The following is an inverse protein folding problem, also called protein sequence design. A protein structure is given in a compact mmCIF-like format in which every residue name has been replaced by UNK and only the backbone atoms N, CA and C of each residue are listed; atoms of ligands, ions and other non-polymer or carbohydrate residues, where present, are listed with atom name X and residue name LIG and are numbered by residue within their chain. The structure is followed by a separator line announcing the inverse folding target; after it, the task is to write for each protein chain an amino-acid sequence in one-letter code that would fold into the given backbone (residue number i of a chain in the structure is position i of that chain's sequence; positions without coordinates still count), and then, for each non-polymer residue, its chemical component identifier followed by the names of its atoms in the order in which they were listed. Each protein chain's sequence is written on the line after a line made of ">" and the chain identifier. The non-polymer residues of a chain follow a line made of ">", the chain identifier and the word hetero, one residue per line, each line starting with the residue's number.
data_IF_840927345196
#
_entry.id   IF_840927345196
#
_cell.length_a   1.000
_cell.length_b   1.000
_cell.length_c   1.000
_cell.angle_alpha   90.00
_cell.angle_beta   90.00
_cell.angle_gamma   90.00
#
_symmetry.space_group_name_H-M   'P 1'
#
loop_
_entity.id
_entity.type
_entity.pdbx_description
1 polymer ?
#
# COMPACT_ATOMS: atom_id res chain seq x y z
N UNK A 1 -11.71 12.16 17.31
CA UNK A 1 -11.91 12.50 15.85
C UNK A 1 -12.55 11.68 14.99
N UNK A 2 -13.45 10.22 14.64
CA UNK A 2 -13.56 9.37 14.08
C UNK A 2 -15.47 9.68 13.90
N UNK A 3 -15.97 10.12 15.44
CA UNK A 3 -17.65 10.24 15.83
C UNK A 3 -17.83 11.89 14.83
N UNK A 4 -16.72 12.92 14.63
CA UNK A 4 -17.05 13.98 13.76
C UNK A 4 -17.10 13.90 12.45
N UNK A 5 -15.88 13.08 12.09
CA UNK A 5 -15.90 12.41 10.43
C UNK A 5 -17.33 11.16 10.38
N UNK A 6 -17.60 10.84 11.22
CA UNK A 6 -19.15 9.96 10.91
C UNK A 6 -20.27 11.18 10.54
N UNK A 7 -20.05 12.13 11.89
CA UNK A 7 -21.14 12.74 11.38
C UNK A 7 -21.24 14.30 9.94
N UNK A 8 -20.03 14.46 9.80
CA UNK A 8 -19.64 15.25 8.62
C UNK A 8 -20.30 14.27 7.29
N UNK A 9 -19.93 13.32 7.28
CA UNK A 9 -20.25 12.24 6.36
C UNK A 9 -21.83 12.19 5.84
N UNK A 10 -22.35 12.03 7.65
CA UNK A 10 -23.66 11.98 7.47
C UNK A 10 -24.47 13.60 6.57
N UNK A 11 -24.05 14.19 7.20
CA UNK A 11 -24.33 15.59 6.92
C UNK A 11 -23.95 16.12 5.51
N UNK A 12 -23.28 15.95 4.89
CA UNK A 12 -22.17 15.90 3.37
C UNK A 12 -23.54 14.74 2.56
N UNK A 13 -24.08 13.49 3.22
CA UNK A 13 -24.64 12.36 2.36
C UNK A 13 -25.94 13.37 2.09
N UNK A 14 -26.72 13.97 3.35
CA UNK A 14 -27.51 15.27 3.37
C UNK A 14 -27.82 16.10 2.46
N UNK A 15 -26.86 17.08 2.76
CA UNK A 15 -26.89 17.74 1.55
C UNK A 15 -26.36 17.36 0.37
N UNK A 16 -25.79 16.48 -0.01
CA UNK A 16 -26.33 15.88 -1.66
C UNK A 16 -27.16 15.55 -1.96
N UNK A 17 -28.21 15.19 -1.30
CA UNK A 17 -29.41 15.06 -1.23
C UNK A 17 -30.15 16.02 -1.67
N UNK A 18 -29.95 17.19 -0.97
CA UNK A 18 -30.72 18.22 -1.23
C UNK A 18 -30.35 19.00 -1.89
N UNK A 19 -28.85 18.77 -2.65
CA UNK A 19 -28.48 19.76 -4.27
C UNK A 19 -29.52 19.33 -5.49
N UNK A 20 -29.83 20.29 -6.56
CA UNK A 20 -30.55 19.72 -7.45
C UNK A 20 -29.97 19.07 -8.22
N UNK A 21 -30.36 17.41 -8.75
CA UNK A 21 -29.87 16.89 -9.45
C UNK A 21 -29.63 17.65 -11.27
N UNK A 22 -29.81 18.94 -10.85
CA UNK A 22 -29.53 19.69 -12.63
C UNK A 22 -28.39 18.81 -13.11
N UNK A 23 -28.54 18.44 -14.20
CA UNK A 23 -28.07 17.91 -15.04
C UNK A 23 -26.83 18.83 -15.73
N UNK A 24 -25.70 18.86 -15.84
CA UNK A 24 -24.92 20.01 -16.01
C UNK A 24 -25.19 20.31 -17.90
N UNK A 25 -26.31 19.25 -18.69
CA UNK A 25 -26.77 19.55 -19.92
C UNK A 25 -27.50 20.20 -19.93
N UNK A 26 -28.55 20.31 -18.73
CA UNK A 26 -29.76 21.55 -18.59
C UNK A 26 -29.30 22.59 -18.57
N UNK A 27 -28.34 22.73 -17.08
CA UNK A 27 -27.52 24.21 -16.93
C UNK A 27 -27.10 24.74 -18.77
N UNK A 28 -26.18 23.71 -19.07
CA UNK A 28 -25.58 24.48 -20.39
C UNK A 28 -26.84 24.81 -21.86
N UNK A 29 -27.75 24.00 -21.72
CA UNK A 29 -29.35 24.28 -22.55
C UNK A 29 -29.69 25.90 -21.88
N UNK A 30 -29.71 26.13 -20.90
CA UNK A 30 -30.26 27.30 -20.64
C UNK A 30 -29.48 28.23 -20.40
N UNK A 31 -28.19 28.18 -20.47
CA UNK A 31 -27.08 29.11 -20.79
C UNK A 31 -26.88 29.64 -21.96
N UNK A 32 -27.05 28.50 -22.99
CA UNK A 32 -27.13 28.74 -24.70
C UNK A 32 -28.89 29.32 -24.79
N UNK A 33 -29.95 28.90 -24.39
CA UNK A 33 -30.47 29.68 -24.77
C UNK A 33 -31.05 31.02 -24.08
N UNK A 34 -30.40 31.32 -22.78
CA UNK A 34 -29.83 32.50 -22.65
C UNK A 34 -29.18 33.53 -23.34
N UNK A 35 -28.00 33.10 -23.99
CA UNK A 35 -27.02 33.48 -24.94
C UNK A 35 -27.73 33.72 -26.16
N UNK A 36 -28.97 32.96 -27.03
CA UNK A 36 -29.65 33.37 -28.07
C UNK A 36 -30.34 34.92 -27.55
N UNK A 37 -30.93 34.62 -26.09
CA UNK A 37 -31.99 35.81 -25.58
C UNK A 37 -31.27 36.99 -26.12
N UNK A 38 -29.83 37.21 -25.44
CA UNK A 38 -28.94 38.19 -25.61
C UNK A 38 -28.53 38.79 -26.59
N UNK A 39 -28.25 38.07 -28.03
CA UNK A 39 -28.50 38.16 -29.12
C UNK A 39 -29.63 39.16 -29.52
N UNK A 40 -30.89 38.80 -29.39
CA UNK A 40 -32.00 39.63 -29.60
C UNK A 40 -31.94 40.58 -28.75
N UNK A 41 -31.41 41.03 -27.76
CA UNK A 41 -31.81 42.38 -26.88
C UNK A 41 -30.51 42.60 -26.42
N UNK A 42 -29.15 42.88 -26.57
CA UNK A 42 -28.33 43.69 -26.34
C UNK A 42 -27.80 44.54 -25.29
N UNK A 43 -29.27 45.57 -24.90
CA UNK A 43 -28.84 46.36 -24.12
C UNK A 43 -29.65 46.45 -22.84
N UNK A 44 -30.05 45.05 -22.30
CA UNK A 44 -30.32 44.21 -20.93
C UNK A 44 -29.25 43.98 -20.27
N UNK A 45 -28.99 45.12 -18.99
CA UNK A 45 -27.78 44.86 -18.45
C UNK A 45 -28.17 43.88 -17.11
N UNK A 46 -29.88 42.96 -16.83
CA UNK A 46 -29.99 41.97 -15.98
C UNK A 46 -29.66 40.66 -16.51
N UNK A 47 -30.27 40.73 -17.70
CA UNK A 47 -29.71 39.57 -18.24
C UNK A 47 -28.48 39.44 -18.77
N UNK A 48 -27.59 40.34 -18.65
CA UNK A 48 -25.69 39.98 -19.16
C UNK A 48 -25.65 39.66 -17.63
N UNK A 49 -25.82 40.41 -16.62
CA UNK A 49 -25.59 39.69 -14.76
C UNK A 49 -26.09 38.35 -14.96
N UNK A 50 -27.57 37.86 -15.44
CA UNK A 50 -27.73 36.69 -15.75
C UNK A 50 -26.94 35.69 -16.16
N UNK A 51 -26.63 36.06 -17.42
CA UNK A 51 -25.66 35.31 -18.24
C UNK A 51 -24.30 35.37 -17.83
N UNK A 52 -23.73 35.97 -16.75
CA UNK A 52 -22.92 35.85 -16.34
C UNK A 52 -22.65 34.96 -15.00
N UNK A 53 -23.90 34.86 -14.04
CA UNK A 53 -23.75 34.14 -13.23
C UNK A 53 -24.00 33.22 -13.81
N UNK A 54 -24.89 32.37 -14.71
CA UNK A 54 -25.14 30.63 -15.03
C UNK A 54 -23.98 30.33 -15.43
N UNK A 55 -23.16 31.57 -16.55
CA UNK A 55 -21.86 31.19 -17.30
C UNK A 55 -20.43 30.71 -15.97
N UNK A 56 -20.89 31.29 -14.54
CA UNK A 56 -20.18 30.84 -13.76
C UNK A 56 -20.27 29.61 -13.37
N UNK A 57 -21.43 29.45 -13.26
CA UNK A 57 -21.98 28.09 -12.66
C UNK A 57 -21.91 27.04 -13.43
N UNK A 58 -22.30 27.00 -14.56
CA UNK A 58 -21.73 26.05 -15.61
C UNK A 58 -20.59 25.58 -15.63
N UNK A 59 -19.57 26.61 -15.55
CA UNK A 59 -18.26 26.28 -15.35
C UNK A 59 -17.32 26.02 -14.23
N UNK A 60 -18.41 26.34 -13.02
CA UNK A 60 -17.85 25.06 -11.62
C UNK A 60 -18.04 23.91 -11.81
N UNK A 61 -19.49 23.50 -12.72
CA UNK A 61 -19.96 22.31 -12.28
C UNK A 61 -19.22 21.35 -13.51
N UNK A 62 -18.75 22.06 -14.92
CA UNK A 62 -17.73 21.45 -15.85
C UNK A 62 -16.46 20.94 -15.25
N UNK A 63 -16.13 21.75 -14.16
CA UNK A 63 -14.82 21.71 -13.57
C UNK A 63 -15.00 20.62 -12.23
N UNK A 64 -16.05 20.79 -11.80
CA UNK A 64 -16.35 19.32 -10.97
C UNK A 64 -16.31 18.24 -11.17
N UNK A 65 -16.61 17.91 -12.74
CA UNK A 65 -17.37 16.71 -13.88
C UNK A 65 -15.62 16.27 -14.00
N UNK A 66 -14.88 17.81 -14.42
CA UNK A 66 -13.47 17.13 -15.19
C UNK A 66 -12.57 16.81 -14.01
N UNK A 67 -12.23 17.19 -12.61
CA UNK A 67 -11.88 16.66 -11.80
C UNK A 67 -12.82 15.79 -11.14
N UNK A 68 -13.56 14.80 -11.41
CA UNK A 68 -13.88 14.07 -10.82
C UNK A 68 -14.07 12.74 -11.86
N UNK A 69 -13.98 12.86 -13.47
CA UNK A 69 -13.41 12.30 -14.00
C UNK A 69 -11.90 11.95 -14.19
N UNK A 70 -11.21 13.27 -14.28
CA UNK A 70 -9.70 12.55 -14.25
C UNK A 70 -9.46 11.54 -12.78
N UNK A 71 -9.91 12.14 -11.53
CA UNK A 71 -9.54 10.98 -10.33
C UNK A 71 -10.17 9.73 -10.83
N UNK A 72 -11.41 9.54 -11.68
CA UNK A 72 -11.73 8.46 -11.85
C UNK A 72 -10.75 7.76 -13.02
N UNK A 73 -10.21 8.72 -13.62
CA UNK A 73 -9.03 7.97 -14.58
C UNK A 73 -7.62 7.26 -14.22
N UNK A 74 -7.55 8.16 -12.95
CA UNK A 74 -6.17 8.17 -12.55
C UNK A 74 -5.05 8.52 -13.02
N UNK A 75 -5.27 9.69 -14.55
CA UNK A 75 -3.89 10.24 -14.95
C UNK A 75 -3.33 10.78 -14.47
N UNK A 76 -2.20 11.18 -14.44
CA UNK A 76 -1.16 12.15 -13.94
C UNK A 76 -0.77 13.22 -14.66
N UNK A 77 -1.29 13.08 -16.28
CA UNK A 77 -0.58 14.11 -17.09
C UNK A 77 -1.62 15.53 -17.52
N UNK A 78 -2.48 15.40 -16.68
CA UNK A 78 -3.59 16.51 -16.39
C UNK A 78 -2.94 17.92 -15.62
N UNK A 79 -1.29 18.23 -15.80
CA UNK A 79 -1.02 19.46 -14.73
C UNK A 79 -1.25 20.70 -15.97
N UNK A 80 -1.56 20.34 -17.53
CA UNK A 80 -1.82 21.44 -18.69
C UNK A 80 -2.93 21.34 -19.46
N UNK A 81 -4.29 21.43 -19.19
CA UNK A 81 -5.37 22.07 -19.79
C UNK A 81 -6.13 21.21 -20.96
N UNK A 82 -6.45 19.90 -20.86
CA UNK A 82 -7.53 18.84 -21.48
C UNK A 82 -8.22 18.71 -20.87
N UNK A 83 -9.86 19.28 -21.83
CA UNK A 83 -11.45 19.14 -21.10
C UNK A 83 -11.38 17.26 -20.89
N UNK A 84 -12.46 17.71 -19.86
CA UNK A 84 -13.52 16.31 -19.92
C UNK A 84 -13.78 15.41 -21.22
N UNK A 85 -13.31 15.22 -22.17
CA UNK A 85 -13.40 14.79 -23.34
C UNK A 85 -13.99 13.08 -23.44
N UNK A 86 -14.83 12.50 -24.51
CA UNK A 86 -15.16 11.32 -24.61
C UNK A 86 -14.19 10.16 -24.62
N UNK A 87 -12.59 10.55 -24.81
CA UNK A 87 -11.20 9.86 -24.56
C UNK A 87 -11.45 9.25 -22.64
N UNK A 88 -11.39 10.34 -22.06
CA UNK A 88 -11.28 10.25 -20.52
C UNK A 88 -12.65 8.87 -20.49
N UNK A 89 -14.17 9.30 -21.02
CA UNK A 89 -14.96 8.16 -20.47
C UNK A 89 -14.31 7.03 -20.80
N UNK A 90 -13.83 7.15 -21.98
CA UNK A 90 -13.36 5.62 -23.24
C UNK A 90 -12.40 5.07 -22.11
N UNK A 91 -11.45 5.99 -21.62
CA UNK A 91 -10.35 5.06 -20.73
C UNK A 91 -10.99 4.89 -19.52
N UNK A 92 -12.10 5.27 -18.46
CA UNK A 92 -12.49 5.04 -17.70
C UNK A 92 -13.59 3.44 -17.60
N UNK A 93 -14.01 3.72 -19.10
CA UNK A 93 -14.77 2.64 -19.36
C UNK A 93 -13.84 1.01 -19.70
N UNK A 94 -12.85 1.49 -20.51
CA UNK A 94 -11.61 0.29 -20.73
C UNK A 94 -11.43 -0.42 -19.60
N UNK A 95 -10.82 0.72 -18.82
CA UNK A 95 -10.79 0.42 -16.92
C UNK A 95 -11.37 -0.41 -16.04
N UNK A 96 -12.60 -0.13 -16.49
CA UNK A 96 -13.66 -0.68 -16.00
C UNK A 96 -13.77 -2.29 -16.11
N UNK A 97 -13.77 -2.05 -17.63
CA UNK A 97 -14.11 -3.46 -18.37
C UNK A 97 -12.95 -4.59 -17.80
N UNK A 98 -11.67 -3.89 -17.94
CA UNK A 98 -10.77 -4.86 -17.52
C UNK A 98 -10.46 -4.83 -16.13
N UNK A 99 -10.74 -4.00 -15.55
CA UNK A 99 -10.97 -4.49 -13.43
C UNK A 99 -12.41 -5.31 -13.55
N UNK A 100 -13.11 -5.55 -14.05
CA UNK A 100 -14.60 -6.34 -14.01
C UNK A 100 -14.36 -7.72 -13.90
N UNK A 101 -14.50 -8.09 -12.93
CA UNK A 101 -14.26 -9.52 -12.71
C UNK A 101 -15.89 -10.18 -13.09
N UNK A 102 -15.67 -10.93 -14.01
CA UNK A 102 -16.93 -11.41 -14.76
C UNK A 102 -16.67 -12.76 -14.59
N UNK A 103 -15.89 -13.46 -14.23
CA UNK A 103 -15.99 -14.78 -14.23
C UNK A 103 -14.60 -15.31 -13.05
N UNK A 104 -14.73 -16.31 -12.25
CA UNK A 104 -13.92 -16.81 -11.82
C UNK A 104 -13.74 -18.33 -11.60
N UNK A 105 -12.89 -19.28 -11.57
CA UNK A 105 -12.89 -20.32 -11.19
C UNK A 105 -12.58 -20.78 -10.21
N UNK A 106 -13.45 -21.03 -9.17
CA UNK A 106 -13.50 -21.82 -8.00
C UNK A 106 -12.42 -22.78 -7.54
N UNK A 107 -12.66 -23.06 -6.55
CA UNK A 107 -11.80 -24.01 -5.58
C UNK A 107 -12.01 -25.08 -6.53
N UNK A 108 -13.11 -25.56 -6.80
CA UNK A 108 -13.18 -26.83 -7.43
C UNK A 108 -12.93 -27.11 -8.83
N UNK A 109 -12.76 -26.13 -9.35
CA UNK A 109 -12.27 -25.77 -11.25
C UNK A 109 -13.76 -25.52 -11.64
N UNK A 110 -14.86 -25.10 -11.24
CA UNK A 110 -15.82 -24.82 -11.31
C UNK A 110 -16.20 -23.11 -12.04
N UNK A 111 -16.78 -22.58 -13.03
CA UNK A 111 -16.60 -21.52 -13.22
C UNK A 111 -17.66 -21.05 -12.80
N UNK A 112 -17.75 -19.75 -11.57
CA UNK A 112 -18.37 -19.29 -11.49
C UNK A 112 -18.75 -17.55 -12.06
N UNK A 113 -19.59 -17.80 -12.54
CA UNK A 113 -20.33 -16.61 -13.63
C UNK A 113 -21.25 -15.60 -12.60
N UNK A 114 -22.20 -16.36 -11.86
CA UNK A 114 -23.01 -15.00 -11.02
C UNK A 114 -22.59 -14.44 -9.96
N UNK A 115 -22.84 -13.23 -9.69
CA UNK A 115 -22.07 -12.08 -9.43
C UNK A 115 -22.42 -12.51 -7.68
N UNK A 116 -23.42 -12.83 -6.87
CA UNK A 116 -23.02 -13.50 -5.64
C UNK A 116 -22.46 -14.56 -5.63
N UNK A 117 -22.49 -15.43 -6.07
CA UNK A 117 -21.33 -16.73 -5.75
C UNK A 117 -19.84 -15.71 -6.30
N UNK A 118 -19.43 -14.93 -6.92
CA UNK A 118 -18.28 -14.34 -7.21
C UNK A 118 -17.67 -13.80 -6.27
N UNK A 119 -18.95 -12.86 -4.95
CA UNK A 119 -18.53 -12.22 -3.94
C UNK A 119 -18.30 -12.88 -2.94
N UNK A 120 -19.23 -14.04 -2.66
CA UNK A 120 -18.84 -15.13 -1.83
C UNK A 120 -17.55 -16.51 -1.80
N UNK A 121 -17.19 -16.05 -2.94
CA UNK A 121 -15.67 -16.96 -2.82
C UNK A 121 -15.01 -16.03 -2.94
N UNK A 122 -15.07 -14.71 -3.50
CA UNK A 122 -13.75 -13.68 -2.85
C UNK A 122 -13.59 -13.24 -1.62
N UNK A 123 -14.81 -13.98 -0.69
CA UNK A 123 -14.61 -13.33 0.95
C UNK A 123 -14.00 -14.60 1.41
N UNK A 124 -14.52 -15.91 0.96
CA UNK A 124 -14.02 -17.22 1.50
C UNK A 124 -13.06 -17.35 0.99
N UNK A 125 -12.12 -16.60 -0.23
CA UNK A 125 -10.80 -17.48 -0.47
C UNK A 125 -9.78 -16.35 -0.04
N UNK A 126 -10.28 -14.84 0.48
CA UNK A 126 -9.32 -13.87 1.33
C UNK A 126 -9.47 -14.10 2.83
N UNK A 127 -10.85 -14.64 3.66
CA UNK A 127 -10.75 -14.69 5.11
C UNK A 127 -10.02 -16.18 4.73
N UNK A 128 -9.97 -17.23 4.13
CA UNK A 128 -8.74 -18.35 4.09
C UNK A 128 -7.09 -18.16 4.54
N UNK A 129 -7.26 -17.11 3.00
CA UNK A 129 -5.49 -16.94 2.99
C UNK A 129 -5.04 -15.77 3.99
N UNK A 130 -6.03 -15.00 5.02
CA UNK A 130 -5.45 -14.13 5.83
C UNK A 130 -5.73 -15.20 7.47
N UNK A 131 -6.57 -15.97 7.51
CA UNK A 131 -6.40 -16.95 8.27
C UNK A 131 -5.20 -18.19 8.75
N UNK A 132 -4.64 -18.37 9.41
CA UNK A 132 -3.44 -19.53 9.65
C UNK A 132 -3.64 -20.07 10.61
N UNK A 133 -3.91 -21.49 10.98
CA UNK A 133 -3.76 -21.64 12.68
C UNK A 133 -2.56 -22.44 13.27
N UNK A 134 -1.59 -22.84 12.29
CA UNK A 134 -0.29 -23.88 12.59
C UNK A 134 0.92 -22.92 12.18
N UNK A 135 1.43 -22.43 13.57
CA UNK A 135 2.45 -21.76 13.29
C UNK A 135 4.29 -22.19 14.68
N UNK A 136 5.11 -22.09 14.37
CA UNK A 136 5.42 -22.79 14.98
C UNK A 136 5.91 -21.91 16.07
N UNK A 137 5.95 -22.47 17.81
CA UNK A 137 5.59 -21.46 19.05
C UNK A 137 6.92 -21.05 19.33
N UNK A 138 7.97 -22.04 18.64
CA UNK A 138 9.47 -21.34 18.99
C UNK A 138 10.51 -21.03 17.54
N UNK A 139 11.34 -19.85 18.02
CA UNK A 139 11.59 -19.02 16.73
C UNK A 139 13.49 -18.81 17.06
N UNK A 140 14.18 -19.44 16.31
CA UNK A 140 15.43 -19.14 16.29
C UNK A 140 15.74 -18.31 16.22
N UNK A 141 17.25 -17.98 17.34
CA UNK A 141 17.80 -16.64 17.97
C UNK A 141 18.47 -16.57 17.03
N UNK A 142 18.52 -15.85 15.65
CA UNK A 142 20.15 -16.31 15.13
C UNK A 142 20.22 -14.41 15.15
N UNK A 143 19.75 -13.24 15.93
CA UNK A 143 19.70 -12.10 15.64
C UNK A 143 20.41 -12.07 17.60
N UNK A 144 21.49 -11.90 17.97
CA UNK A 144 22.17 -12.25 19.34
C UNK A 144 22.26 -10.89 19.86
N UNK A 145 22.75 -9.49 18.59
CA UNK A 145 22.97 -8.25 18.92
C UNK A 145 21.99 -7.84 18.92
N UNK A 146 21.75 -6.48 19.97
CA UNK A 146 20.99 -5.62 20.15
C UNK A 146 21.36 -4.51 19.22
N UNK A 147 20.53 -4.00 17.72
CA UNK A 147 21.03 -3.34 16.62
C UNK A 147 20.47 -1.91 17.18
N UNK A 148 19.15 -1.95 17.44
CA UNK A 148 18.61 -0.90 18.10
C UNK A 148 19.35 -0.45 19.76
N UNK A 149 19.45 0.59 19.40
CA UNK A 149 20.69 1.27 20.61
C UNK A 149 19.37 1.86 21.66
N UNK A 150 19.63 2.22 22.61
CA UNK A 150 18.80 2.98 23.40
C UNK A 150 18.17 4.47 23.22
N UNK A 151 19.22 4.96 22.69
CA UNK A 151 19.20 6.12 21.96
C UNK A 151 18.31 6.37 20.84
N UNK A 152 18.29 5.20 19.53
CA UNK A 152 17.54 4.69 18.89
C UNK A 152 16.17 4.41 19.27
N UNK A 153 15.58 3.91 20.39
CA UNK A 153 14.32 3.89 21.01
C UNK A 153 13.66 4.94 21.77
N UNK A 154 15.04 5.99 22.17
CA UNK A 154 14.12 7.12 22.48
C UNK A 154 13.79 8.41 21.60
N UNK A 155 14.70 8.02 19.98
CA UNK A 155 14.02 8.78 18.93
C UNK A 155 12.59 8.19 18.68
N UNK A 156 12.43 6.92 18.72
CA UNK A 156 11.11 5.98 17.96
C UNK A 156 10.22 6.51 18.69
N UNK A 157 10.51 6.84 20.51
CA UNK A 157 9.21 7.00 21.35
C UNK A 157 8.96 8.34 21.97
N UNK A 158 9.49 9.44 21.42
CA UNK A 158 9.58 10.95 21.43
C UNK A 158 7.70 11.23 21.03
N UNK A 159 7.85 12.07 22.40
CA UNK A 159 6.33 12.79 21.67
C UNK A 159 6.16 13.47 20.58
N UNK A 160 4.71 12.93 19.82
CA UNK A 160 3.88 13.45 18.57
C UNK A 160 4.19 14.82 18.67
N UNK A 161 4.77 15.81 17.19
CA UNK A 161 4.58 17.09 17.15
C UNK A 161 3.11 18.04 16.22
N UNK A 162 2.98 18.64 16.41
CA UNK A 162 1.77 19.07 14.92
C UNK A 162 2.83 19.26 13.75
N UNK A 163 3.89 19.72 13.57
CA UNK A 163 4.21 19.69 12.99
C UNK A 163 5.18 18.27 11.74
N UNK A 164 5.30 17.68 12.50
CA UNK A 164 5.45 16.32 12.20
C UNK A 164 4.16 15.42 11.40
N UNK A 165 2.88 15.58 12.05
CA UNK A 165 1.56 15.42 11.44
C UNK A 165 1.19 16.45 10.25
N UNK A 166 1.06 17.65 10.36
CA UNK A 166 1.37 18.62 9.08
C UNK A 166 2.33 18.22 8.00
N UNK A 167 3.46 17.82 8.37
CA UNK A 167 4.19 17.43 7.25
C UNK A 167 4.12 16.80 6.21
N UNK A 168 3.27 15.04 6.82
CA UNK A 168 2.78 14.17 6.26
C UNK A 168 1.43 14.48 5.76
N UNK A 169 0.76 15.57 6.19
CA UNK A 169 -0.88 15.87 5.56
C UNK A 169 -0.52 16.46 4.38
N UNK A 170 0.44 17.32 4.22
CA UNK A 170 1.13 18.32 3.20
C UNK A 170 1.88 17.55 1.95
N UNK A 171 2.40 16.62 2.42
CA UNK A 171 3.29 15.95 1.71
C UNK A 171 2.19 15.16 0.56
N UNK A 172 1.07 14.53 1.19
CA UNK A 172 -0.03 13.44 0.50
C UNK A 172 -0.23 13.68 -0.73
N UNK A 173 -0.36 12.49 -1.86
CA UNK A 173 -1.12 13.16 -3.47
C UNK A 173 -2.70 12.75 -2.78
N UNK A 174 -2.69 14.22 -2.91
CA UNK A 174 -4.39 14.64 -2.70
C UNK A 174 -5.77 13.72 -3.64
N UNK A 175 -4.95 12.96 -4.78
CA UNK A 175 -6.14 12.12 -5.88
C UNK A 175 -5.97 10.68 -5.04
N UNK A 176 -5.11 10.16 -4.21
CA UNK A 176 -5.18 8.73 -3.49
C UNK A 176 -6.81 8.43 -3.45
N UNK A 177 -7.55 7.18 -3.63
CA UNK A 177 -8.35 6.42 -2.67
C UNK A 177 -8.77 6.58 -1.21
N UNK A 178 -9.77 6.88 -0.89
CA UNK A 178 -9.85 7.02 0.35
C UNK A 178 -10.06 5.73 1.26
N UNK A 179 -10.50 5.52 2.27
CA UNK A 179 -10.67 3.66 3.05
C UNK A 179 -12.00 3.99 3.32
N UNK A 180 -12.42 3.09 4.19
CA UNK A 180 -14.10 2.51 4.50
C UNK A 180 -14.71 4.36 4.96
N UNK A 181 -14.34 5.10 5.31
CA UNK A 181 -14.84 6.50 6.06
C UNK A 181 -15.24 7.40 4.81
N UNK A 182 -14.52 7.24 3.61
CA UNK A 182 -14.54 8.17 2.55
C UNK A 182 -13.78 9.32 2.32
N UNK A 183 -12.86 9.59 3.53
CA UNK A 183 -12.32 10.85 3.35
C UNK A 183 -10.99 10.18 2.68
N UNK A 184 -10.34 11.00 2.00
CA UNK A 184 -9.00 10.90 0.84
C UNK A 184 -8.28 12.26 1.89
N UNK A 185 -6.69 11.71 1.54
CA UNK A 185 -5.68 12.84 1.69
C UNK A 185 -6.15 14.21 1.48
N UNK A 186 -6.74 14.46 0.27
CA UNK A 186 -7.07 16.21 -0.24
C UNK A 186 -8.23 16.27 0.50
N UNK A 187 -9.43 15.97 1.55
CA UNK A 187 -9.77 16.30 1.79
C UNK A 187 -9.17 16.88 3.92
N UNK A 188 -8.39 16.07 3.87
CA UNK A 188 -7.76 16.52 5.27
C UNK A 188 -6.75 17.77 4.73
N UNK A 189 -5.81 17.37 3.25
CA UNK A 189 -5.13 18.95 3.30
C UNK A 189 -5.94 19.95 3.10
N UNK A 190 -7.52 19.95 2.62
CA UNK A 190 -7.93 21.39 1.95
C UNK A 190 -8.44 22.25 3.47
N UNK A 191 -9.19 21.29 4.42
CA UNK A 191 -9.67 21.61 5.42
C UNK A 191 -8.82 21.45 7.14
N UNK A 192 -7.28 21.22 6.82
CA UNK A 192 -6.13 21.42 7.86
C UNK A 192 -6.01 22.36 8.63
N UNK A 193 -6.91 23.50 8.48
CA UNK A 193 -7.11 24.22 10.09
C UNK A 193 -7.94 23.73 10.69
N UNK A 194 -8.74 23.64 10.35
CA UNK A 194 -10.09 22.76 11.19
C UNK A 194 -10.14 21.80 12.00
N UNK A 195 -9.28 20.76 11.02
CA UNK A 195 -8.63 19.13 11.32
C UNK A 195 -7.48 19.11 12.15
N UNK A 196 -6.74 19.80 11.93
CA UNK A 196 -5.29 19.94 12.80
C UNK A 196 -5.13 19.43 14.14
N UNK A 197 -6.29 20.29 15.46
CA UNK A 197 -6.42 19.47 16.58
C UNK A 197 -6.91 18.67 16.55
N UNK A 198 -7.61 17.87 16.35
CA UNK A 198 -8.47 17.07 16.21
C UNK A 198 -7.68 15.52 15.62
N UNK A 199 -7.15 16.01 14.75
CA UNK A 199 -6.57 14.91 14.34
C UNK A 199 -4.92 14.69 15.27
N UNK A 200 -4.31 15.76 15.45
CA UNK A 200 -2.72 15.45 16.25
C UNK A 200 -3.60 14.90 17.73
N UNK A 201 -4.53 15.11 18.26
CA UNK A 201 -5.31 14.75 19.49
C UNK A 201 -5.37 13.03 19.67
N UNK A 202 -6.12 12.55 17.98
CA UNK A 202 -6.41 11.01 18.00
C UNK A 202 -5.16 10.56 17.48
N UNK A 203 -4.31 11.43 16.86
CA UNK A 203 -2.51 10.69 16.89
C UNK A 203 -2.36 10.46 18.17
N UNK A 204 -2.34 11.46 18.76
CA UNK A 204 -1.32 11.34 20.61
C UNK A 204 -1.76 10.34 20.91
N UNK A 205 -3.48 10.10 21.00
CA UNK A 205 -3.94 9.39 21.83
C UNK A 205 -3.14 7.47 21.35
N UNK A 206 -3.13 7.32 19.88
CA UNK A 206 -2.81 6.18 19.32
C UNK A 206 -0.84 5.90 19.99
N UNK A 207 -0.56 6.95 20.33
CA UNK A 207 0.94 6.88 20.65
C UNK A 207 1.58 6.41 22.06
N UNK A 208 0.00 7.32 22.92
CA UNK A 208 0.02 7.56 24.40
C UNK A 208 -0.50 5.86 25.14
N UNK A 209 -1.64 5.85 24.30
CA UNK A 209 -2.56 4.15 24.86
C UNK A 209 -2.22 3.05 24.09
N UNK A 210 -0.91 3.13 23.18
CA UNK A 210 -0.93 1.98 22.14
C UNK A 210 -2.22 1.18 21.35
N UNK A 211 -3.24 2.00 21.24
CA UNK A 211 -4.18 1.10 20.61
C UNK A 211 -5.45 2.35 20.08
N UNK A 212 -5.53 1.07 18.62
CA UNK A 212 -6.59 1.52 17.75
C UNK A 212 -8.33 0.96 17.91
N UNK A 213 -8.62 2.47 17.94
CA UNK A 213 -10.32 2.39 17.25
C UNK A 213 -10.63 1.70 16.24
N UNK A 214 -11.47 0.73 16.95
CA UNK A 214 -11.68 -0.73 15.76
C UNK A 214 -12.79 0.07 14.09
N UNK A 215 -13.03 0.37 13.97
CA UNK A 215 -13.48 1.70 13.04
C UNK A 215 -12.52 2.19 12.38
N UNK A 216 -11.64 2.56 12.91
CA UNK A 216 -10.62 3.38 11.82
C UNK A 216 -9.72 2.43 11.60
N UNK A 217 -9.46 1.07 12.03
CA UNK A 217 -8.88 0.22 11.40
C UNK A 217 -9.31 -1.05 10.93
N UNK A 218 -10.80 -0.59 10.12
CA UNK A 218 -11.42 -1.38 9.33
C UNK A 218 -10.98 -0.81 7.67
N UNK A 219 -10.78 -2.02 6.96
CA UNK A 219 -9.98 -1.46 5.98
C UNK A 219 -10.40 -2.56 4.69
N UNK A 220 -10.63 -1.90 3.10
CA UNK A 220 -11.15 -2.23 2.17
C UNK A 220 -10.00 -2.63 1.14
N UNK A 221 -10.42 -4.34 0.62
CA UNK A 221 -9.51 -4.94 0.12
C UNK A 221 -10.04 -4.73 -1.67
N UNK A 222 -9.02 -4.17 -2.34
CA UNK A 222 -9.65 -3.39 -3.77
C UNK A 222 -8.74 -4.86 -4.70
N UNK A 223 -9.50 -5.54 -5.54
CA UNK A 223 -8.79 -6.32 -6.36
C UNK A 223 -7.84 -6.31 -7.86
N UNK A 224 -7.18 -6.05 -7.75
CA UNK A 224 -5.96 -4.92 -8.89
C UNK A 224 -5.23 -6.31 -9.84
N UNK A 225 -5.68 -6.56 -11.17
CA UNK A 225 -5.17 -7.96 -11.92
C UNK A 225 -3.72 -7.92 -11.89
N UNK A 226 -3.46 -9.02 -11.75
CA UNK A 226 -1.51 -9.23 -12.41
C UNK A 226 -1.52 -9.44 -13.74
N UNK A 227 -2.32 -9.78 -14.00
CA UNK A 227 -2.35 -10.17 -15.59
C UNK A 227 -3.96 -9.89 -16.52
N UNK A 228 -3.98 -9.91 -17.96
CA UNK A 228 -5.16 -9.84 -18.88
C UNK A 228 -5.83 -10.92 -18.67
N UNK A 229 -7.25 -10.67 -18.41
CA UNK A 229 -8.25 -11.80 -18.36
C UNK A 229 -7.85 -12.78 -17.31
N UNK A 230 -7.11 -12.70 -15.83
CA UNK A 230 -7.04 -12.88 -14.61
C UNK A 230 -8.71 -13.66 -14.32
N UNK A 231 -8.60 -14.96 -14.47
CA UNK A 231 -9.77 -16.09 -14.40
C UNK A 231 -9.56 -16.71 -12.61
N UNK A 232 -8.51 -17.20 -11.74
CA UNK A 232 -8.51 -17.10 -10.45
C UNK A 232 -8.12 -15.99 -9.75
N UNK A 233 -8.64 -15.74 -8.43
CA UNK A 233 -8.30 -15.10 -7.49
C UNK A 233 -6.75 -15.01 -6.55
N UNK A 234 -5.88 -15.92 -7.17
CA UNK A 234 -4.33 -16.20 -6.84
C UNK A 234 -4.10 -15.57 -7.87
N UNK A 235 -4.34 -15.10 -9.07
CA UNK A 235 -4.36 -13.54 -10.24
C UNK A 235 -4.62 -12.40 -9.90
N UNK A 236 -4.88 -11.86 -8.69
CA UNK A 236 -4.87 -10.78 -8.25
C UNK A 236 -4.35 -10.25 -7.05
N UNK A 237 -3.67 -9.25 -7.21
CA UNK A 237 -2.41 -8.12 -6.05
C UNK A 237 -4.12 -7.88 -5.22
N UNK A 238 -4.10 -8.39 -4.05
CA UNK A 238 -5.14 -7.46 -2.88
C UNK A 238 -4.50 -6.46 -2.40
N UNK A 239 -4.79 -4.85 -2.95
CA UNK A 239 -4.32 -3.34 -2.58
C UNK A 239 -5.53 -3.21 -1.20
N UNK A 240 -4.81 -3.33 -0.12
CA UNK A 240 -5.42 -2.49 0.68
C UNK A 240 -5.94 -1.30 0.93
N UNK A 241 -7.38 -0.62 1.42
CA UNK A 241 -7.49 0.87 1.03
C UNK A 241 -7.66 0.99 2.47
N UNK A 242 -6.96 1.74 3.21
CA UNK A 242 -7.29 2.01 5.02
C UNK A 242 -7.18 3.54 5.16
N UNK A 243 -8.31 3.86 5.75
CA UNK A 243 -8.63 5.39 6.43
C UNK A 243 -7.68 6.20 6.42
N UNK A 244 -7.82 7.44 6.07
CA UNK A 244 -6.11 8.06 6.11
C UNK A 244 -5.81 8.78 7.14
N UNK A 245 -6.72 8.86 8.20
CA UNK A 245 -5.90 9.03 9.58
C UNK A 245 -4.52 7.80 9.93
N UNK A 246 -5.51 6.83 10.02
CA UNK A 246 -4.51 5.71 9.77
C UNK A 246 -3.20 5.58 9.35
N UNK A 247 -3.56 5.60 8.19
CA UNK A 247 -2.07 6.02 7.29
C UNK A 247 -1.58 7.21 7.52
N UNK A 248 -1.61 8.17 8.65
CA UNK A 248 -1.30 9.10 9.11
C UNK A 248 -0.12 8.24 10.23
N UNK A 249 -0.62 8.25 10.80
CA UNK A 249 -0.08 6.62 12.00
C UNK A 249 0.74 6.10 11.83
N UNK A 250 0.27 5.29 11.06
CA UNK A 250 1.66 4.32 9.99
C UNK A 250 2.57 5.34 9.28
N UNK A 251 2.60 6.38 8.60
CA UNK A 251 3.72 7.35 8.15
C UNK A 251 4.44 8.21 9.14
N UNK A 252 3.84 8.45 10.12
CA UNK A 252 4.58 8.89 10.99
C UNK A 252 5.57 7.28 11.79
N UNK A 253 5.13 6.16 11.77
CA UNK A 253 5.82 5.12 12.24
C UNK A 253 6.78 4.83 11.15
N UNK A 254 7.01 4.58 10.37
CA UNK A 254 7.86 4.90 8.76
C UNK A 254 8.78 5.94 8.69
N UNK A 255 8.90 6.94 9.71
CA UNK A 255 9.59 8.47 9.51
C UNK A 255 10.39 8.18 10.51
N UNK A 256 9.96 7.81 11.56
CA UNK A 256 10.63 7.24 12.79
C UNK A 256 11.80 6.02 12.95
N UNK A 257 11.50 5.15 11.61
CA UNK A 257 12.14 3.67 11.40
C UNK A 257 13.17 4.02 10.57
N UNK A 258 12.82 5.33 9.96
CA UNK A 258 13.25 5.62 8.42
C UNK A 258 14.84 5.38 8.56
N UNK A 259 15.46 6.31 10.15
CA UNK A 259 16.78 6.53 9.86
C UNK A 259 17.61 5.43 10.85
N UNK A 260 16.48 4.48 11.57
CA UNK A 260 17.65 2.98 12.01
C UNK A 260 17.27 2.15 10.93
N UNK A 261 16.78 1.87 10.01
CA UNK A 261 16.41 0.96 8.78
C UNK A 261 17.77 0.66 8.26
N UNK A 262 18.87 1.78 8.18
CA UNK A 262 20.35 1.26 7.56
C UNK A 262 21.18 0.74 8.56
N UNK A 263 20.58 0.90 9.62
CA UNK A 263 21.63 0.18 11.08
C UNK A 263 21.07 -1.36 11.12
N UNK A 264 19.73 -1.36 10.65
CA UNK A 264 19.12 -2.70 10.58
C UNK A 264 18.85 -3.88 9.65
N UNK A 265 19.49 -3.48 8.43
CA UNK A 265 19.22 -4.16 7.39
C UNK A 265 20.49 -4.22 6.68
N UNK A 266 20.70 -5.60 6.47
CA UNK A 266 21.79 -5.70 5.69
C UNK A 266 21.78 -4.76 4.05
N UNK A 267 22.95 -4.79 3.42
CA UNK A 267 23.41 -4.27 1.82
C UNK A 267 22.91 -4.93 0.91
N UNK A 268 22.58 -6.45 1.03
CA UNK A 268 21.85 -7.27 0.35
C UNK A 268 20.18 -6.46 -0.40
N UNK A 269 19.86 -6.06 0.53
CA UNK A 269 18.42 -5.35 0.04
C UNK A 269 18.61 -4.12 0.29
N UNK A 270 17.72 -3.73 -1.46
CA UNK A 270 17.94 -2.13 -1.21
C UNK A 270 16.41 -1.44 -1.08
N UNK A 271 15.43 -2.58 -1.27
CA UNK A 271 13.84 -1.57 -1.41
C UNK A 271 13.46 -1.13 -0.24
N UNK A 272 13.16 -0.07 -0.06
CA UNK A 272 12.24 0.66 1.10
C UNK A 272 13.29 1.45 2.03
N UNK A 273 14.58 1.23 1.47
CA UNK A 273 15.78 1.87 2.94
C UNK A 273 15.96 3.18 2.14
N UNK A 274 16.21 4.46 2.48
CA UNK A 274 16.34 5.85 2.34
C UNK A 274 17.93 5.65 1.62
N UNK A 275 17.98 6.01 0.80
CA UNK A 275 19.69 6.22 -0.25
C UNK A 275 20.57 4.82 -0.82
N UNK A 276 19.14 3.67 -0.75
CA UNK A 276 19.52 2.72 -1.63
C UNK A 276 18.81 3.02 -3.02
N UNK A 277 19.81 2.50 -3.92
CA UNK A 277 18.76 2.73 -5.69
C UNK A 277 18.48 1.19 -6.30
N UNK A 278 17.31 0.67 -6.63
CA UNK A 278 17.32 -0.67 -7.49
C UNK A 278 18.48 -0.26 -8.86
N UNK A 279 18.81 0.77 -9.12
CA UNK A 279 19.76 0.57 -10.20
C UNK A 279 21.16 0.44 -9.65
N UNK A 280 22.11 0.46 -8.72
CA UNK A 280 22.80 0.23 -8.22
C UNK A 280 22.73 -1.69 -8.17
N UNK A 281 21.41 -1.69 -7.49
CA UNK A 281 21.41 -3.24 -7.44
C UNK A 281 21.71 -4.04 -8.59
N UNK A 282 20.89 -3.38 -9.29
CA UNK A 282 20.82 -4.11 -10.84
C UNK A 282 21.83 -3.87 -11.61
N UNK A 283 22.89 -3.03 -11.48
CA UNK A 283 24.59 -2.98 -11.95
C UNK A 283 25.00 -4.09 -11.41
N UNK A 284 25.34 -3.94 -10.25
CA UNK A 284 25.79 -5.09 -9.54
C UNK A 284 25.74 -6.43 -9.41
N UNK A 285 23.73 -6.40 -10.11
CA UNK A 285 23.89 -8.16 -10.71
C UNK A 285 24.25 -8.66 -11.93
N UNK A 286 24.49 -7.32 -12.53
CA UNK A 286 24.98 -7.81 -14.14
C UNK A 286 26.68 -7.44 -13.97
N UNK A 287 27.44 -6.86 -13.19
CA UNK A 287 28.89 -6.95 -12.58
C UNK A 287 28.93 -8.66 -12.21
N UNK A 288 27.98 -9.09 -11.20
CA UNK A 288 28.32 -10.75 -10.92
C UNK A 288 27.96 -11.42 -12.35
N UNK A 289 26.73 -11.25 -12.51
CA UNK A 289 26.71 -11.99 -13.88
C UNK A 289 27.88 -12.20 -15.09
N UNK A 290 28.36 -10.77 -15.54
CA UNK A 290 29.96 -10.48 -15.87
C UNK A 290 30.64 -11.49 -15.75
N UNK A 291 31.43 -11.55 -13.88
CA UNK A 291 32.01 -13.07 -13.76
C UNK A 291 31.44 -14.47 -13.95
N UNK A 292 30.35 -14.82 -14.53
CA UNK A 292 30.00 -15.84 -14.94
C UNK A 292 30.51 -16.37 -16.20
N UNK A 293 30.99 -15.33 -16.95
CA UNK A 293 31.64 -15.65 -18.76
C UNK A 293 33.22 -15.73 -18.21
N UNK A 294 34.01 -15.76 -17.04
CA UNK A 294 35.58 -15.75 -16.83
C UNK A 294 35.76 -16.81 -15.84
N UNK A 295 36.57 -17.78 -16.95
CA UNK A 295 37.54 -19.00 -16.27
C UNK A 295 37.58 -19.04 -14.99
N UNK A 296 37.19 -20.13 -13.95
CA UNK A 296 37.11 -20.35 -12.86
C UNK A 296 36.12 -20.74 -12.08
N UNK A 297 35.61 -21.93 -12.79
CA UNK A 297 34.67 -22.83 -12.38
C UNK A 297 32.75 -22.45 -12.68
N UNK A 298 32.11 -23.59 -12.60
CA UNK A 298 30.93 -23.28 -12.66
C UNK A 298 30.23 -22.30 -11.97
N UNK A 299 29.31 -21.54 -12.00
CA UNK A 299 28.74 -20.55 -11.30
C UNK A 299 27.15 -20.68 -11.49
N UNK A 300 26.53 -20.38 -10.51
CA UNK A 300 24.70 -20.82 -10.51
C UNK A 300 24.44 -19.64 -9.86
N UNK A 301 22.81 -18.77 -10.61
CA UNK A 301 21.88 -17.59 -10.29
C UNK A 301 21.05 -18.73 -10.08
N UNK A 302 20.50 -18.46 -9.07
CA UNK A 302 18.90 -18.68 -8.71
C UNK A 302 17.97 -17.61 -8.09
N UNK A 303 16.83 -17.36 -9.54
CA UNK A 303 15.66 -16.52 -9.20
C UNK A 303 14.72 -17.37 -8.11
N UNK A 304 14.57 -16.88 -7.14
CA UNK A 304 13.43 -17.18 -6.21
C UNK A 304 12.28 -16.22 -6.15
N UNK A 305 10.93 -16.73 -6.34
CA UNK A 305 9.59 -15.99 -5.99
C UNK A 305 9.11 -16.92 -4.67
N UNK A 306 8.51 -15.59 -3.97
CA UNK A 306 7.81 -15.59 -2.36
C UNK A 306 6.58 -15.98 -3.24
N UNK A 307 5.78 -16.82 -2.64
CA UNK A 307 4.01 -16.73 -3.08
C UNK A 307 3.39 -16.03 -1.97
N UNK A 308 2.86 -15.03 -2.25
CA UNK A 308 2.14 -13.69 -1.65
C UNK A 308 2.76 -13.47 -0.38
N UNK A 309 3.99 -13.14 -0.29
CA UNK A 309 5.51 -12.74 0.52
C UNK A 309 4.64 -12.13 1.58
N UNK A 310 3.40 -10.67 1.47
CA UNK A 310 3.32 -9.91 2.46
C UNK A 310 1.71 -11.04 2.93
N UNK A 311 0.97 -11.57 2.40
CA UNK A 311 0.11 -11.76 2.65
C UNK A 311 0.22 -13.28 3.85
N UNK A 312 1.13 -13.63 4.07
CA UNK A 312 1.67 -15.04 4.35
C UNK A 312 2.86 -14.59 5.59
N UNK A 313 3.15 -13.76 6.24
CA UNK A 313 4.21 -13.42 7.08
C UNK A 313 3.56 -13.85 8.36
N UNK A 314 4.03 -14.39 9.35
CA UNK A 314 3.84 -14.46 10.90
C UNK A 314 3.88 -13.23 11.32
N UNK A 315 3.29 -12.73 12.34
CA UNK A 315 2.88 -11.38 12.51
C UNK A 315 3.95 -11.63 13.78
N UNK A 316 3.84 -12.80 14.41
CA UNK A 316 4.43 -13.44 16.12
C UNK A 316 6.11 -13.05 15.81
N UNK A 317 5.84 -14.00 14.70
CA UNK A 317 7.48 -14.49 14.56
C UNK A 317 8.27 -12.35 14.13
N UNK A 318 7.45 -11.81 13.17
CA UNK A 318 7.85 -10.67 13.37
C UNK A 318 8.23 -9.59 14.73
N UNK A 319 6.94 -10.22 15.73
CA UNK A 319 7.38 -9.22 17.16
C UNK A 319 8.44 -9.77 17.89
N UNK A 320 8.68 -11.02 17.57
CA UNK A 320 9.64 -12.04 18.35
C UNK A 320 11.23 -11.02 17.75
N UNK A 321 10.86 -10.91 16.51
CA UNK A 321 12.50 -10.75 15.37
C UNK A 321 12.30 -9.07 15.95
N UNK A 322 11.53 -8.27 15.93
CA UNK A 322 11.64 -6.65 16.41
C UNK A 322 12.30 -6.89 18.36
N UNK A 323 11.60 -7.77 18.61
CA UNK A 323 12.28 -7.70 20.36
C UNK A 323 13.25 -8.28 20.13
N UNK A 324 14.22 -9.00 19.51
CA UNK A 324 15.46 -9.61 18.98
C UNK A 324 16.58 -8.61 18.81
N UNK A 325 15.92 -7.74 17.43
CA UNK A 325 16.65 -6.45 17.51
C UNK A 325 16.55 -5.78 18.43
N UNK A 326 16.12 -5.38 19.26
CA UNK A 326 16.55 -4.40 20.47
C UNK A 326 15.40 -3.38 20.73
N UNK A 327 14.31 -3.92 19.40
CA UNK A 327 12.99 -2.43 19.66
C UNK A 327 12.51 -2.93 21.17
N UNK A 328 11.99 -1.43 21.91
CA UNK A 328 11.31 -1.32 23.19
C UNK A 328 10.30 -2.05 23.00
N UNK A 329 9.91 -2.87 24.11
CA UNK A 329 8.45 -3.22 24.28
C UNK A 329 6.62 -2.76 23.63
N UNK A 330 7.38 -1.26 24.16
CA UNK A 330 5.79 -0.65 23.80
C UNK A 330 5.87 -0.28 22.05
N UNK A 331 6.90 -0.24 21.40
CA UNK A 331 7.17 0.16 19.85
C UNK A 331 6.27 -0.95 19.55
N UNK A 332 7.13 -2.76 19.87
CA UNK A 332 6.54 -3.98 19.15
C UNK A 332 5.38 -3.68 19.51
N UNK A 333 4.58 -2.96 20.87
CA UNK A 333 3.28 -3.54 21.21
C UNK A 333 2.30 -2.53 20.03
N UNK A 334 2.89 -1.24 19.37
CA UNK A 334 2.19 -0.41 19.04
C UNK A 334 2.09 -0.92 17.53
N UNK A 335 3.12 -1.66 17.21
CA UNK A 335 3.11 -2.50 15.79
C UNK A 335 2.33 -3.86 15.52
N UNK A 336 2.31 -4.52 16.70
CA UNK A 336 1.68 -5.11 16.87
C UNK A 336 0.03 -5.13 17.22
N UNK A 337 -0.52 -3.87 17.72
CA UNK A 337 -1.75 -3.09 17.48
C UNK A 337 -2.16 -3.31 15.70
N UNK A 338 -1.21 -2.37 15.07
CA UNK A 338 -1.47 -2.03 13.78
C UNK A 338 -1.83 -3.19 12.92
N UNK A 339 -0.67 -4.38 13.35
CA UNK A 339 -0.81 -5.46 12.23
C UNK A 339 -1.78 -6.63 12.74
N UNK A 340 -2.42 -6.60 14.31
CA UNK A 340 -3.43 -7.63 14.57
C UNK A 340 -4.86 -7.31 14.60
N UNK A 341 -5.01 -5.72 14.76
CA UNK A 341 -6.27 -5.47 15.14
C UNK A 341 -7.29 -5.08 13.66
N UNK A 342 -6.35 -5.12 12.51
CA UNK A 342 -7.63 -4.70 11.04
C UNK A 342 -8.60 -6.08 10.96
N UNK A 343 -9.66 -5.02 9.91
CA UNK A 343 -10.75 -6.17 9.79
C UNK A 343 -11.01 -5.81 8.20
N UNK A 344 -11.29 -6.80 7.42
CA UNK A 344 -11.24 -6.16 5.97
C UNK A 344 -12.96 -6.48 5.21
N UNK A 345 -13.28 -5.90 4.04
CA UNK A 345 -14.32 -6.33 3.57
C UNK A 345 -13.41 -5.87 2.08
N UNK A 346 -14.17 -7.04 0.85
CA UNK A 346 -13.68 -7.19 -0.04
C UNK A 346 -14.63 -6.28 -1.04
N UNK A 347 -13.75 -5.00 -1.73
CA UNK A 347 -14.44 -4.54 -2.76
C UNK A 347 -14.34 -5.29 -4.39
N UNK A 348 -15.87 -5.90 -4.14
CA UNK A 348 -16.37 -6.34 -5.94
C UNK A 348 -16.96 -5.00 -6.49
N UNK A 349 -16.28 -4.76 -7.70
CA UNK A 349 -17.27 -3.87 -8.60
C UNK A 349 -17.36 -2.53 -8.03
N UNK A 350 -16.94 -2.13 -6.62
CA UNK A 350 -16.75 -0.95 -6.01
C UNK A 350 -17.83 -0.94 -4.61
N UNK A 351 -18.14 -2.28 -4.47
CA UNK A 351 -19.44 -2.50 -3.63
C UNK A 351 -18.53 -3.49 -2.23
N UNK A 352 -18.66 -3.10 -0.99
CA UNK A 352 -18.20 -3.97 -0.16
C UNK A 352 -18.57 -5.16 0.26
N UNK A 353 -17.74 -6.00 0.35
CA UNK A 353 -18.79 -7.60 0.55
C UNK A 353 -17.95 -7.92 1.93
N UNK A 354 -18.64 -9.10 3.06
CA UNK A 354 -17.69 -9.71 3.80
C UNK A 354 -17.57 -8.59 4.60
N UNK A 355 -16.89 -9.17 6.16
CA UNK A 355 -16.70 -8.63 7.47
C UNK A 355 -15.99 -9.68 7.67
N UNK A 356 -14.37 -9.41 7.98
CA UNK A 356 -13.63 -10.98 8.57
C UNK A 356 -12.49 -10.29 9.34
N UNK A 357 -11.70 -10.91 10.02
CA UNK A 357 -10.32 -10.14 10.88
C UNK A 357 -9.31 -11.04 10.14
N UNK A 358 -8.16 -11.20 10.75
CA UNK A 358 -7.23 -11.76 10.15
C UNK A 358 -6.13 -12.00 10.56
N UNK A 359 -5.47 -13.46 11.14
CA UNK A 359 -4.41 -13.95 11.82
C UNK A 359 -3.03 -13.98 10.97
N UNK A 360 -3.03 -13.32 10.29
CA UNK A 360 -1.52 -13.06 9.39
C UNK A 360 -1.35 -12.52 8.37
N UNK A 361 0.18 -12.10 7.74
CA UNK A 361 0.73 -11.54 6.98
C UNK A 361 -0.09 -9.95 6.91
N UNK A 362 0.82 -9.15 6.42
CA UNK A 362 0.77 -7.33 6.08
C UNK A 362 0.11 -6.78 5.40
N UNK A 363 -0.55 -5.79 5.55
CA UNK A 363 -1.57 -4.95 4.41
C UNK A 363 -0.92 -4.01 3.28
N UNK A 364 -0.60 -4.98 2.15
CA UNK A 364 -0.10 -4.44 0.92
C UNK A 364 -0.96 -2.94 0.67
N UNK A 365 -0.39 -2.23 0.69
CA UNK A 365 -0.96 -0.73 0.09
C UNK A 365 -0.71 0.18 1.94
N UNK A 366 -0.45 -0.30 2.91
CA UNK A 366 -0.59 0.38 4.26
C UNK A 366 1.24 1.03 4.20
N UNK A 367 1.62 2.10 4.37
CA UNK A 367 2.77 2.94 4.97
C UNK A 367 3.78 1.74 5.81
N UNK A 368 3.78 1.22 6.15
CA UNK A 368 4.31 0.42 7.21
C UNK A 368 4.73 -0.88 7.21
N UNK A 369 3.72 -1.37 6.44
CA UNK A 369 4.16 -3.07 5.64
C UNK A 369 5.02 -2.90 4.91
N UNK A 370 5.80 -2.62 4.11
CA UNK A 370 6.65 -2.68 3.37
C UNK A 370 8.47 -2.59 4.42
N UNK A 371 8.21 -1.71 5.32
CA UNK A 371 9.43 -1.75 6.02
C UNK A 371 9.62 -2.66 7.26
N UNK A 372 8.39 -3.47 7.37
CA UNK A 372 8.16 -4.89 8.53
C UNK A 372 8.72 -5.95 7.67
N UNK A 373 8.04 -5.61 6.42
CA UNK A 373 8.26 -7.27 5.41
C UNK A 373 10.14 -6.80 5.26
N UNK A 374 10.90 -5.48 5.10
CA UNK A 374 12.04 -6.03 5.16
C UNK A 374 12.50 -6.25 6.06
N UNK A 375 12.46 -5.75 7.50
CA UNK A 375 12.76 -6.07 8.69
C UNK A 375 12.77 -7.56 8.54
N UNK A 376 11.35 -9.09 7.74
CA UNK A 376 11.65 -9.95 7.88
C UNK A 376 12.33 -11.20 7.08
N UNK A 377 12.78 -9.95 5.79
CA UNK A 377 13.56 -10.45 4.60
C UNK A 377 14.81 -10.20 5.30
N UNK A 378 15.38 -9.61 6.44
CA UNK A 378 16.83 -9.77 7.10
C UNK A 378 17.37 -10.43 7.96
N UNK A 379 16.16 -11.34 8.29
CA UNK A 379 16.51 -13.17 8.66
C UNK A 379 17.03 -13.67 7.52
N UNK A 380 16.25 -13.58 6.84
CA UNK A 380 16.81 -14.23 5.60
C UNK A 380 18.53 -13.80 4.98
N UNK A 381 18.57 -12.84 4.97
CA UNK A 381 19.81 -12.48 4.85
C UNK A 381 20.49 -13.30 6.23
N UNK A 382 20.49 -12.88 7.37
CA UNK A 382 21.20 -13.78 8.77
C UNK A 382 21.21 -15.29 8.34
N UNK A 383 20.21 -16.20 7.74
CA UNK A 383 20.24 -17.41 7.40
C UNK A 383 21.53 -17.79 6.56
N UNK A 384 21.56 -16.98 5.83
CA UNK A 384 22.16 -17.34 4.22
C UNK A 384 23.60 -16.49 4.23
N UNK A 385 23.87 -15.46 5.79
CA UNK A 385 25.02 -15.45 5.76
C UNK A 385 26.18 -16.70 6.83
N UNK A 386 25.49 -16.82 7.42
CA UNK A 386 25.70 -18.47 8.29
C UNK A 386 25.92 -19.53 7.93
N UNK A 387 25.29 -19.66 6.65
CA UNK A 387 25.61 -20.61 5.34
C UNK A 387 26.86 -20.45 4.98
N UNK A 388 26.86 -19.45 4.18
CA UNK A 388 28.11 -18.54 3.78
C UNK A 388 29.57 -18.85 4.79
N UNK A 389 29.01 -18.31 5.98
CA UNK A 389 30.24 -18.32 6.93
C UNK A 389 30.78 -19.60 7.38
N UNK A 390 30.11 -20.57 7.18
CA UNK A 390 29.84 -22.08 7.57
C UNK A 390 30.46 -22.82 6.33
N UNK A 391 30.83 -21.98 5.46
CA UNK A 391 31.37 -22.53 4.20
C UNK A 391 30.36 -23.56 3.34
N UNK A 392 29.20 -23.48 3.56
CA UNK A 392 28.34 -24.21 3.45
C UNK A 392 27.40 -24.36 2.14
N UNK A 393 27.50 -22.87 1.64
CA UNK A 393 26.92 -22.10 0.56
C UNK A 393 28.49 -21.01 0.46
N UNK A 394 28.89 -21.28 -1.36
CA UNK A 394 30.19 -20.92 -1.68
C UNK A 394 29.61 -19.49 -2.40
N UNK A 395 29.64 -18.27 -2.03
CA UNK A 395 29.12 -17.02 -3.10
C UNK A 395 30.40 -16.59 -4.14
N UNK A 396 30.11 -16.02 -5.31
CA UNK A 396 30.30 -15.72 -6.25
C UNK A 396 31.46 -14.64 -5.81
N UNK A 397 33.12 -14.84 -6.04
CA UNK A 397 33.72 -13.76 -5.43
C UNK A 397 34.15 -12.50 -6.82
N UNK A 398 33.76 -11.66 -6.60
CA UNK A 398 34.35 -10.45 -7.32
C UNK A 398 35.85 -10.04 -7.20
N UNK A 399 36.80 -9.69 -7.85
CA UNK A 399 38.10 -9.63 -7.24
C UNK A 399 38.17 -8.67 -6.90
N UNK A 400 37.37 -7.48 -7.06
CA UNK A 400 37.21 -5.89 -6.14
C UNK A 400 36.06 -6.37 -5.47
N UNK A 401 35.76 -6.19 -3.93
CA UNK A 401 34.91 -6.37 -3.11
C UNK A 401 33.65 -5.67 -3.22
N UNK A 402 32.53 -6.41 -2.64
CA UNK A 402 32.20 -7.20 -1.45
C UNK A 402 31.95 -8.34 -2.11
N UNK A 403 32.04 -9.52 -1.75
CA UNK A 403 31.11 -10.82 -1.44
C UNK A 403 29.87 -10.60 -1.35
N UNK A 404 28.98 -11.29 -2.27
CA UNK A 404 27.88 -11.40 -2.64
C UNK A 404 27.33 -12.42 -2.84
N UNK A 405 26.59 -12.86 -1.97
CA UNK A 405 26.15 -14.47 -1.79
C UNK A 405 24.32 -14.11 -2.10
N UNK A 406 23.58 -12.89 -1.93
CA UNK A 406 22.29 -12.86 -2.76
C UNK A 406 21.91 -11.27 -2.91
N UNK A 407 21.33 -11.03 -3.38
CA UNK A 407 20.44 -9.78 -4.14
C UNK A 407 18.92 -9.44 -3.91
N UNK A 408 18.88 -8.85 -2.73
CA UNK A 408 17.12 -8.79 -2.20
C UNK A 408 16.38 -7.27 -3.12
N UNK A 409 15.67 -7.23 -3.62
CA UNK A 409 14.61 -6.27 -3.86
C UNK A 409 12.96 -6.56 -3.69
N UNK A 410 12.75 -5.92 -2.43
CA UNK A 410 11.25 -6.13 -1.30
C UNK A 410 11.45 -8.04 -1.74
N UNK A 411 10.10 -8.86 -2.37
CA UNK A 411 9.85 -9.89 -2.39
C UNK A 411 11.19 -10.71 -3.72
N UNK A 412 11.47 -9.87 -4.87
CA UNK A 412 12.47 -10.97 -5.57
C UNK A 412 13.80 -10.53 -4.81
N UNK A 413 13.94 -12.18 -4.87
CA UNK A 413 15.16 -12.54 -4.83
C UNK A 413 16.25 -13.30 -5.19
N UNK A 414 17.40 -12.81 -5.72
CA UNK A 414 18.45 -13.67 -6.63
C UNK A 414 19.59 -14.42 -5.45
N UNK A 415 19.92 -15.26 -6.03
CA UNK A 415 20.88 -15.68 -5.07
C UNK A 415 21.90 -16.43 -5.85
N UNK A 416 23.50 -16.36 -5.68
CA UNK A 416 24.49 -16.17 -6.40
C UNK A 416 25.53 -17.11 -5.87
N UNK A 417 26.19 -17.89 -6.39
CA UNK A 417 26.77 -19.19 -6.13
C UNK A 417 27.43 -19.79 -6.40
N UNK A 418 28.44 -20.44 -6.17
CA UNK A 418 28.72 -21.50 -6.99
C UNK A 418 28.40 -23.11 -6.74
N UNK A 419 27.74 -23.62 -8.04
CA UNK A 419 27.03 -24.86 -7.72
C UNK A 419 27.82 -26.13 -7.18
N UNK A 420 26.91 -26.88 -5.88
CA UNK A 420 27.51 -27.68 -5.75
C UNK A 420 26.58 -28.57 -4.75
N UNK A 421 26.31 -30.03 -4.56
CA UNK A 421 25.33 -30.64 -4.27
C UNK A 421 24.89 -30.39 -2.85
N UNK A 422 26.20 -30.03 -1.83
CA UNK A 422 26.09 -29.58 -0.96
C UNK A 422 25.14 -28.10 -0.32
N UNK A 423 25.90 -26.95 -1.79
CA UNK A 423 25.30 -26.17 -1.36
C UNK A 423 23.72 -25.52 -1.73
N UNK A 424 23.34 -26.90 -2.62
CA UNK A 424 21.88 -26.35 -2.82
C UNK A 424 20.89 -27.24 -2.29
N UNK A 425 21.80 -28.24 -1.58
CA UNK A 425 20.61 -28.75 -0.65
C UNK A 425 20.84 -27.75 0.86
N UNK A 426 21.97 -27.26 0.72
CA UNK A 426 22.06 -26.23 2.05
C UNK A 426 21.10 -24.73 1.67
N UNK A 427 20.89 -24.01 0.12
CA UNK A 427 20.01 -23.22 -0.42
C UNK A 427 18.44 -23.70 0.29
N UNK A 428 18.27 -25.25 -0.36
CA UNK A 428 16.65 -25.52 0.23
C UNK A 428 16.75 -25.61 1.36
N UNK A 429 17.40 -25.61 2.42
CA UNK A 429 17.15 -26.12 3.67
C UNK A 429 17.11 -24.20 4.84
N UNK A 430 17.66 -23.72 4.17
CA UNK A 430 17.31 -22.42 4.12
C UNK A 430 15.97 -21.82 3.83
N UNK A 431 16.02 -22.24 2.74
CA UNK A 431 14.85 -21.70 1.83
C UNK A 431 12.89 -22.40 2.79
N UNK A 432 13.83 -23.13 3.22
CA UNK A 432 12.33 -24.29 4.42
C UNK A 432 12.38 -23.86 5.70
N UNK A 433 13.61 -23.69 6.51
CA UNK A 433 13.38 -22.77 7.06
C UNK A 433 12.69 -21.66 7.52
N UNK A 434 12.99 -20.59 6.28
CA UNK A 434 12.46 -19.46 6.17
C UNK A 434 10.85 -19.51 5.99
N UNK A 435 10.86 -20.13 5.45
CA UNK A 435 9.01 -21.14 4.72
C UNK A 435 8.23 -21.14 6.05
N UNK A 436 8.53 -21.77 7.32
CA UNK A 436 7.70 -21.80 8.08
C UNK A 436 7.58 -20.84 9.26
N UNK A 437 8.40 -19.87 8.81
CA UNK A 437 8.19 -18.41 9.52
C UNK A 437 7.45 -17.29 8.73
#
# INVERSE_FOLDING_TARGET
>A
MVHRLKNAKRAIRDWVRTLPRTSLQEKEAELRDLQLELQGDMMSGEMAAREKRLAAEVNTLRLQQEISAAQRAKCSWLKDGDRCTKFFYDVIRARQHRNRIQRLIGRDGRLVTDQVAIQEEAVRFYSELYHQTDYPSVFPQLITKTLITEYGNSLLMAPIRMAEVETIVMQADASKAPGPDGFSSGFYKRHWNILKVPVLAAVQEFFDTGKLLKELNHTFLTLVPKKEGATSLADFRPIVCCNYLYKIITHLMCRRMEDAMQGLVSRNQAAFIKGRSIAEHSLLAHELIREFHKPGGMKACVKLDLRKAYDTVNRDFLCHLMAAMGFSETWVDRVRECITSPTFSVLIQGIPYGFFGSSRGLRQGDPLSPYLFTLVMEYFTCLMDIAVHRERIVPIYSRVSPVVSHLIYADDLLVLLRPSMRGMRELAAVMEEFGQL
#
